data_IF_956192475444
#
_entry.id   IF_956192475444
#
_cell.length_a   1.000
_cell.length_b   1.000
_cell.length_c   1.000
_cell.angle_alpha   90.00
_cell.angle_beta   90.00
_cell.angle_gamma   90.00
#
_symmetry.space_group_name_H-M   'P 1'
#
loop_
_entity.id
_entity.type
_entity.pdbx_description
1 polymer ?
#
# COMPACT_ATOMS: atom_id res chain seq x y z
N UNK A 1 -35.32 -23.25 16.10
CA UNK A 1 -33.88 -22.51 16.15
C UNK A 1 -33.63 -21.49 14.81
N UNK A 2 -33.39 -20.08 14.73
CA UNK A 2 -33.02 -19.45 13.48
C UNK A 2 -31.57 -19.22 13.19
N UNK A 3 -31.03 -20.02 12.42
CA UNK A 3 -29.51 -19.89 12.42
C UNK A 3 -29.34 -18.90 11.59
N UNK A 4 -28.82 -17.30 11.82
CA UNK A 4 -28.99 -16.22 11.66
C UNK A 4 -27.34 -16.20 11.28
N UNK A 5 -26.41 -16.75 10.41
CA UNK A 5 -25.52 -16.48 10.08
C UNK A 5 -24.69 -16.60 8.36
N UNK A 6 -24.63 -15.49 8.17
CA UNK A 6 -23.79 -15.18 6.79
C UNK A 6 -24.71 -14.90 5.57
N UNK A 7 -24.50 -13.41 5.54
CA UNK A 7 -25.30 -12.96 4.54
C UNK A 7 -25.81 -13.64 3.46
N UNK A 8 -26.54 -13.57 2.58
CA UNK A 8 -26.87 -13.90 1.21
C UNK A 8 -25.67 -14.58 1.01
N UNK A 9 -26.27 -15.73 0.01
CA UNK A 9 -24.54 -16.14 -1.02
C UNK A 9 -24.41 -15.39 -1.95
N UNK A 10 -25.46 -14.49 -2.78
CA UNK A 10 -24.56 -13.30 -3.62
C UNK A 10 -23.92 -12.19 -2.62
N UNK A 11 -24.04 -11.92 -1.79
CA UNK A 11 -23.02 -10.73 -0.33
C UNK A 11 -22.06 -11.44 -0.47
N UNK A 12 -21.81 -12.48 -0.48
CA UNK A 12 -20.24 -13.17 0.08
C UNK A 12 -19.39 -13.11 -0.99
N UNK A 13 -20.16 -13.74 -2.10
CA UNK A 13 -19.88 -13.80 -3.64
C UNK A 13 -19.17 -12.00 -4.01
N UNK A 14 -20.00 -11.19 -3.72
CA UNK A 14 -19.82 -9.68 -3.97
C UNK A 14 -18.70 -9.61 -2.84
N UNK A 15 -18.60 -9.40 -1.92
CA UNK A 15 -17.22 -9.68 -0.95
C UNK A 15 -15.72 -9.43 -1.72
N UNK A 16 -15.96 -11.25 -1.52
CA UNK A 16 -14.76 -11.82 -2.46
C UNK A 16 -14.40 -11.48 -3.45
N UNK A 17 -15.16 -10.96 -4.68
CA UNK A 17 -14.69 -10.09 -5.40
C UNK A 17 -14.37 -8.85 -5.64
N UNK A 18 -14.47 -8.00 -5.00
CA UNK A 18 -14.56 -6.87 -4.50
C UNK A 18 -13.14 -7.14 -3.62
N UNK A 19 -12.80 -7.89 -2.75
CA UNK A 19 -11.22 -8.21 -2.27
C UNK A 19 -10.23 -8.41 -2.87
N UNK A 20 -10.40 -9.40 -4.13
CA UNK A 20 -9.53 -10.06 -5.11
C UNK A 20 -9.31 -9.17 -6.05
N UNK A 21 -10.19 -8.12 -6.79
CA UNK A 21 -10.13 -6.98 -7.72
C UNK A 21 -8.88 -6.13 -6.90
N UNK A 22 -9.26 -5.56 -5.70
CA UNK A 22 -8.51 -4.86 -4.71
C UNK A 22 -6.69 -5.33 -4.79
N UNK A 23 -6.79 -5.68 -4.84
CA UNK A 23 -5.33 -6.75 -4.19
C UNK A 23 -4.62 -6.81 -5.41
N UNK A 24 -5.12 -7.53 -6.47
CA UNK A 24 -4.92 -7.37 -7.87
C UNK A 24 -4.12 -6.22 -8.49
N UNK A 25 -4.89 -5.21 -8.46
CA UNK A 25 -4.52 -3.55 -8.79
C UNK A 25 -3.59 -2.90 -7.23
N UNK A 26 -3.48 -3.11 -6.55
CA UNK A 26 -2.50 -3.10 -4.97
C UNK A 26 -0.75 -3.88 -5.77
N UNK A 27 -1.12 -4.96 -6.35
CA UNK A 27 0.13 -5.81 -6.44
C UNK A 27 0.75 -4.81 -7.81
N UNK A 28 -0.21 -4.71 -9.01
CA UNK A 28 0.57 -4.41 -10.14
C UNK A 28 1.11 -2.92 -10.17
N UNK A 29 0.80 -2.35 -8.88
CA UNK A 29 1.17 -0.87 -8.82
C UNK A 29 2.43 -1.23 -8.42
N UNK A 30 3.65 -0.06 -8.99
CA UNK A 30 4.78 -0.11 -8.85
C UNK A 30 5.38 1.20 -7.17
N UNK A 31 5.82 0.81 -6.14
CA UNK A 31 6.39 1.82 -5.06
C UNK A 31 6.85 2.77 -5.81
N UNK A 32 5.79 4.19 -5.16
CA UNK A 32 6.66 5.15 -5.42
C UNK A 32 6.90 6.09 -4.22
N UNK A 33 7.93 6.45 -4.09
CA UNK A 33 7.63 7.39 -2.69
C UNK A 33 8.28 9.05 -2.82
N UNK A 34 7.12 9.89 -2.78
CA UNK A 34 7.09 10.81 -2.83
C UNK A 34 7.27 11.66 -4.22
N UNK A 35 7.10 10.17 -5.33
CA UNK A 35 6.82 10.48 -6.87
C UNK A 35 7.97 9.59 -7.58
N UNK A 36 8.60 9.08 -6.62
CA UNK A 36 10.23 8.37 -6.97
C UNK A 36 10.45 7.00 -7.17
N UNK A 37 10.26 6.77 -8.23
CA UNK A 37 10.36 4.91 -8.37
C UNK A 37 11.76 4.28 -7.10
N UNK A 38 11.81 2.95 -7.05
CA UNK A 38 12.88 2.45 -5.88
C UNK A 38 13.94 2.93 -6.60
N UNK A 39 14.25 2.46 -8.06
CA UNK A 39 15.49 3.03 -8.74
C UNK A 39 16.23 4.32 -8.70
N UNK A 40 15.40 4.95 -8.82
CA UNK A 40 15.40 6.33 -8.47
C UNK A 40 15.94 6.52 -7.42
N UNK A 41 15.52 6.08 -6.05
CA UNK A 41 15.85 6.54 -4.84
C UNK A 41 17.02 5.90 -4.64
N UNK A 42 17.66 4.62 -5.26
CA UNK A 42 18.33 4.23 -5.18
C UNK A 42 20.30 5.04 -5.57
N UNK A 43 19.72 5.38 -6.95
CA UNK A 43 20.85 6.32 -7.43
C UNK A 43 20.79 7.33 -6.57
N UNK A 44 19.91 8.39 -6.00
CA UNK A 44 20.48 9.33 -5.20
C UNK A 44 21.37 8.64 -4.34
N UNK A 45 21.48 10.12 -3.39
CA UNK A 45 22.79 10.24 -2.53
C UNK A 45 21.43 10.14 -1.39
N UNK A 46 22.12 9.84 -0.29
CA UNK A 46 22.19 9.51 1.26
C UNK A 46 21.26 11.35 1.71
N UNK A 47 21.89 12.30 1.42
CA UNK A 47 21.57 13.75 1.85
C UNK A 47 20.24 13.93 1.32
N UNK A 48 20.61 13.78 -0.19
CA UNK A 48 19.13 14.18 -0.89
C UNK A 48 18.16 13.29 -0.49
N UNK A 49 18.28 11.79 -0.15
CA UNK A 49 17.09 11.13 0.54
C UNK A 49 16.67 11.47 2.07
N UNK A 50 17.68 11.77 2.42
CA UNK A 50 17.09 12.46 4.03
C UNK A 50 16.21 13.63 3.68
N UNK A 51 16.38 14.82 3.24
CA UNK A 51 15.45 15.43 2.67
C UNK A 51 14.03 15.33 2.58
N UNK A 52 13.75 14.40 1.53
CA UNK A 52 12.64 13.80 1.07
C UNK A 52 11.59 13.19 2.22
N UNK A 53 12.69 12.83 3.49
CA UNK A 53 11.99 12.03 4.54
C UNK A 53 11.58 12.85 5.76
N UNK A 54 10.37 12.54 6.48
CA UNK A 54 9.95 12.83 7.54
C UNK A 54 10.32 13.29 8.59
N UNK A 55 10.06 14.28 9.42
CA UNK A 55 11.05 14.71 9.92
C UNK A 55 11.19 14.11 11.62
N UNK A 56 10.59 13.14 11.77
CA UNK A 56 11.07 12.46 12.88
C UNK A 56 12.17 11.32 12.35
N UNK A 57 12.02 10.70 10.90
CA UNK A 57 13.67 10.43 10.62
C UNK A 57 14.60 10.81 10.10
N UNK A 58 14.40 12.43 9.93
CA UNK A 58 15.65 13.46 9.63
C UNK A 58 16.46 13.16 10.98
N UNK A 59 15.14 13.44 12.03
CA UNK A 59 16.33 13.66 13.71
C UNK A 59 17.24 12.78 14.24
N UNK A 60 16.91 11.59 13.42
CA UNK A 60 17.87 10.06 13.80
C UNK A 60 19.18 10.10 13.00
N UNK A 61 19.07 11.08 12.17
CA UNK A 61 20.68 10.96 10.57
C UNK A 61 21.01 12.72 10.98
N UNK A 62 20.87 13.56 12.09
CA UNK A 62 21.37 14.67 12.87
C UNK A 62 22.12 14.60 13.53
#
# INVERSE_FOLDING_TARGET
MAKKTGGLAKAARRKMRKRAAGIEVRRKREFTYRGYSIEELKAMTLQEVIELLPSRARRTYT
#
